data_IF_375298684795
#
_entry.id   IF_375298684795
#
_cell.length_a   1.000
_cell.length_b   1.000
_cell.length_c   1.000
_cell.angle_alpha   90.00
_cell.angle_beta   90.00
_cell.angle_gamma   90.00
#
_symmetry.space_group_name_H-M   'P 1'
#
loop_
_entity.id
_entity.type
_entity.pdbx_description
1 polymer ?
#
# COMPACT_ATOMS: atom_id res chain seq x y z
N UNK A 1 14.45 -4.13 3.91
CA UNK A 1 14.67 -4.32 1.82
C UNK A 1 12.67 -4.91 1.79
N UNK A 2 12.19 -3.17 1.01
CA UNK A 2 10.88 -3.71 0.16
C UNK A 2 10.47 -5.36 -0.28
N UNK A 3 9.51 -5.44 0.08
CA UNK A 3 8.85 -6.70 -1.14
C UNK A 3 8.46 -6.26 -2.28
N UNK A 4 8.92 -5.20 -3.20
CA UNK A 4 8.22 -5.00 -4.26
C UNK A 4 9.17 -5.14 -5.69
N UNK A 5 8.53 -5.46 -6.57
CA UNK A 5 8.82 -5.29 -7.87
C UNK A 5 9.97 -4.31 -8.52
N UNK A 6 10.74 -4.02 -9.18
CA UNK A 6 11.47 -2.94 -8.87
C UNK A 6 10.60 -1.80 -10.07
N UNK A 7 10.32 -1.98 -11.08
CA UNK A 7 9.83 -1.25 -11.99
C UNK A 7 8.08 -1.52 -12.41
N UNK A 8 7.26 -1.01 -11.74
CA UNK A 8 5.69 -0.91 -12.48
C UNK A 8 5.72 -0.11 -13.71
N UNK A 9 4.22 -0.58 -14.85
CA UNK A 9 3.89 0.07 -15.82
C UNK A 9 3.47 1.90 -16.06
N UNK A 10 3.68 2.66 -14.62
CA UNK A 10 3.41 3.12 -14.36
C UNK A 10 4.65 4.38 -13.67
N UNK A 11 5.51 3.36 -13.52
CA UNK A 11 6.32 4.27 -13.00
C UNK A 11 7.48 5.43 -13.71
N UNK A 12 8.14 5.70 -13.27
CA UNK A 12 8.62 7.34 -13.76
C UNK A 12 9.96 6.36 -15.11
N UNK A 13 9.98 5.12 -15.10
CA UNK A 13 10.93 4.33 -15.79
C UNK A 13 10.09 3.31 -16.06
N UNK A 14 9.15 2.92 -17.21
CA UNK A 14 8.44 2.06 -17.30
C UNK A 14 9.18 1.00 -17.73
N UNK A 15 8.92 -0.66 -17.68
CA UNK A 15 9.94 -1.54 -17.97
C UNK A 15 9.38 -1.96 -19.80
N UNK A 16 8.45 -1.26 -20.06
CA UNK A 16 7.88 -1.38 -21.20
C UNK A 16 7.01 0.06 -21.44
N UNK A 17 6.60 0.46 -23.22
CA UNK A 17 5.99 1.70 -23.20
C UNK A 17 4.84 1.51 -23.57
N UNK A 18 3.67 2.46 -23.20
CA UNK A 18 2.65 2.86 -23.62
C UNK A 18 2.36 3.08 -25.29
N UNK A 19 1.34 2.78 -25.79
CA UNK A 19 0.52 3.32 -27.03
C UNK A 19 -0.08 4.67 -26.83
N UNK A 20 -0.19 5.53 -25.98
CA UNK A 20 -0.75 6.31 -25.71
C UNK A 20 -0.08 6.78 -24.38
N UNK A 21 0.24 8.48 -24.99
CA UNK A 21 0.46 9.43 -24.06
C UNK A 21 -0.86 9.79 -22.75
N UNK A 22 -0.28 9.36 -21.41
CA UNK A 22 -1.68 9.55 -19.92
C UNK A 22 -1.63 10.82 -19.86
N UNK A 23 -2.09 12.05 -20.06
CA UNK A 23 -2.63 13.17 -19.50
C UNK A 23 -3.36 13.27 -18.39
N UNK A 24 -3.26 12.62 -17.02
CA UNK A 24 -4.21 12.61 -15.91
C UNK A 24 -4.39 13.64 -15.36
N UNK A 25 -5.73 14.57 -15.23
CA UNK A 25 -6.22 15.74 -14.86
C UNK A 25 -5.39 16.10 -13.17
N UNK A 26 -4.64 15.04 -12.97
CA UNK A 26 -4.31 15.42 -11.45
C UNK A 26 -3.02 15.40 -11.27
N UNK A 27 -2.53 14.67 -12.36
CA UNK A 27 -0.69 15.10 -12.63
C UNK A 27 -0.14 14.05 -12.30
N UNK A 28 -0.86 12.27 -11.99
CA UNK A 28 -0.12 11.23 -11.68
C UNK A 28 -1.76 10.00 -12.13
N UNK A 29 -1.30 9.08 -12.84
CA UNK A 29 -2.16 7.48 -13.02
C UNK A 29 -2.04 6.78 -11.75
N UNK A 30 -3.52 6.31 -11.68
CA UNK A 30 -3.86 5.45 -10.20
C UNK A 30 -4.47 4.71 -10.96
N UNK A 31 -4.02 3.35 -10.75
CA UNK A 31 -4.82 1.82 -11.14
C UNK A 31 -4.83 0.84 -10.23
N UNK A 32 -6.09 0.38 -10.14
CA UNK A 32 -6.68 -0.06 -8.47
C UNK A 32 -6.58 -1.60 -9.62
N UNK A 33 -5.40 -2.80 -9.05
CA UNK A 33 -5.23 -3.73 -9.45
C UNK A 33 -5.69 -5.10 -8.60
N UNK A 34 -7.16 -5.78 -8.61
CA UNK A 34 -7.70 -6.94 -7.69
C UNK A 34 -6.27 -7.90 -7.81
N UNK A 35 -6.23 -8.33 -6.65
CA UNK A 35 -5.15 -9.37 -6.39
C UNK A 35 -5.87 -10.99 -5.57
N UNK A 36 -6.09 -11.68 -7.25
CA UNK A 36 -6.94 -12.79 -6.91
C UNK A 36 -6.56 -13.81 -6.04
N UNK A 37 -4.70 -13.77 -5.48
CA UNK A 37 -4.20 -14.72 -4.97
C UNK A 37 -4.41 -14.36 -3.39
N UNK A 38 -4.64 -15.22 -2.35
CA UNK A 38 -4.90 -14.60 -0.75
C UNK A 38 -3.06 -14.11 -0.34
N UNK A 39 -3.28 -12.77 0.35
CA UNK A 39 -2.10 -12.01 0.90
C UNK A 39 -2.06 -12.08 2.11
N UNK A 40 -0.65 -12.41 2.83
CA UNK A 40 -0.66 -12.65 4.26
C UNK A 40 0.50 -11.61 4.70
N UNK A 41 0.80 -10.90 5.72
CA UNK A 41 1.35 -9.87 6.24
C UNK A 41 1.30 -10.20 7.74
N UNK A 42 2.89 -10.66 8.04
CA UNK A 42 3.27 -10.76 9.26
C UNK A 42 4.07 -10.40 9.87
N UNK A 43 4.21 -9.89 11.55
CA UNK A 43 5.22 -9.35 12.49
C UNK A 43 4.82 -10.04 13.71
N UNK A 44 6.26 -10.13 14.08
CA UNK A 44 6.56 -10.89 14.92
C UNK A 44 5.85 -12.41 14.77
N UNK A 45 5.86 -13.01 13.97
CA UNK A 45 5.20 -14.44 13.63
C UNK A 45 3.62 -14.26 13.57
N UNK A 46 2.90 -13.40 13.91
CA UNK A 46 1.64 -13.06 14.26
C UNK A 46 1.21 -12.60 12.62
N UNK A 47 -0.21 -12.89 12.05
CA UNK A 47 -0.75 -12.37 11.43
C UNK A 47 -1.31 -11.12 11.52
N UNK A 48 -1.20 -10.07 10.84
CA UNK A 48 -1.24 -8.72 11.16
C UNK A 48 -2.43 -8.85 9.78
N UNK A 49 -2.53 -8.98 8.62
CA UNK A 49 -3.72 -9.16 7.55
C UNK A 49 -3.74 -10.67 6.96
N UNK A 50 -4.75 -10.97 6.66
CA UNK A 50 -4.97 -12.04 5.63
C UNK A 50 -6.36 -11.84 4.71
N UNK A 51 -5.71 -11.23 3.87
CA UNK A 51 -6.98 -11.05 3.19
C UNK A 51 -7.02 -12.22 1.67
N UNK A 52 -7.52 -12.07 0.86
CA UNK A 52 -8.29 -12.57 -0.33
C UNK A 52 -8.70 -11.54 -1.14
N UNK A 53 -9.15 -10.26 -0.74
CA UNK A 53 -9.57 -9.20 -1.36
C UNK A 53 -8.55 -7.92 -1.53
N UNK A 54 -7.51 -8.26 -1.36
CA UNK A 54 -6.57 -7.29 -1.83
C UNK A 54 -6.35 -6.28 -2.82
N UNK A 55 -6.02 -5.18 -2.87
CA UNK A 55 -5.80 -4.68 -4.29
C UNK A 55 -4.41 -3.84 -4.10
N UNK A 56 -3.65 -4.10 -5.51
CA UNK A 56 -2.89 -3.99 -5.37
C UNK A 56 -2.35 -2.74 -6.68
N UNK A 57 -2.37 -0.63 -5.56
CA UNK A 57 -2.06 -0.09 -6.36
C UNK A 57 -0.60 0.34 -6.74
N UNK A 58 -1.61 0.85 -7.65
CA UNK A 58 -0.08 1.66 -8.68
C UNK A 58 -0.11 2.58 -9.04
N UNK A 59 0.32 3.62 -8.49
CA UNK A 59 0.71 4.89 -8.64
C UNK A 59 1.48 6.08 -9.84
N UNK A 60 1.42 6.34 -10.66
CA UNK A 60 2.98 7.16 -11.17
C UNK A 60 4.03 8.16 -10.18
N UNK A 61 5.01 7.45 -10.44
CA UNK A 61 6.37 7.74 -9.73
C UNK A 61 6.65 6.94 -8.34
N UNK A 62 5.33 6.11 -8.06
CA UNK A 62 5.81 5.41 -6.96
C UNK A 62 5.81 3.71 -6.94
N UNK A 63 6.46 2.78 -6.14
CA UNK A 63 6.65 1.41 -5.87
C UNK A 63 4.76 1.14 -5.61
N UNK A 64 4.43 0.20 -6.27
CA UNK A 64 3.32 -0.46 -6.48
C UNK A 64 2.96 -1.04 -4.61
N UNK A 65 1.92 -0.81 -4.16
CA UNK A 65 1.42 -0.85 -2.65
C UNK A 65 0.23 -1.66 -2.49
N UNK A 66 -0.03 -2.15 -1.21
CA UNK A 66 -1.17 -3.48 -1.02
C UNK A 66 -2.29 -2.67 -0.46
N UNK A 67 -3.11 -2.06 -0.76
CA UNK A 67 -4.43 -2.33 0.21
C UNK A 67 -5.31 -3.39 0.97
N UNK A 68 -5.75 -3.46 1.67
CA UNK A 68 -6.40 -4.26 2.31
C UNK A 68 -7.90 -3.20 2.60
N UNK A 69 -9.36 -4.52 2.44
CA UNK A 69 -10.14 -4.16 3.41
C UNK A 69 -9.65 -4.03 5.55
N UNK A 70 -10.72 -3.14 5.83
CA UNK A 70 -10.83 -2.95 7.39
C UNK A 70 -10.76 -4.24 8.15
N UNK A 71 -11.91 -4.93 7.27
CA UNK A 71 -11.81 -6.32 8.09
C UNK A 71 -10.87 -7.14 7.82
N UNK A 72 -9.99 -7.02 7.21
CA UNK A 72 -9.14 -8.26 6.88
C UNK A 72 -7.52 -8.20 7.66
N UNK A 73 -7.69 -6.96 8.27
CA UNK A 73 -6.94 -6.08 9.35
C UNK A 73 -7.22 -6.11 10.64
N UNK A 74 -6.05 -6.98 11.62
CA UNK A 74 -6.46 -7.06 12.99
C UNK A 74 -5.89 -5.77 13.79
N UNK A 75 -7.36 -5.07 13.55
CA UNK A 75 -6.84 -3.47 13.82
C UNK A 75 -6.50 -3.20 15.96
N UNK A 76 -6.87 -4.76 16.07
CA UNK A 76 -6.22 -4.68 17.86
C UNK A 76 -5.24 -4.67 17.71
N UNK A 77 -3.98 -5.11 17.03
CA UNK A 77 -2.64 -5.22 17.01
C UNK A 77 -1.88 -4.08 16.18
N UNK A 78 -2.98 -2.42 16.02
CA UNK A 78 -2.49 -1.54 15.21
C UNK A 78 -2.52 -0.18 16.42
N UNK A 79 -1.64 0.73 16.60
CA UNK A 79 -1.79 1.64 17.32
C UNK A 79 -1.83 3.12 16.87
N UNK A 80 -2.61 3.77 16.43
CA UNK A 80 -2.84 5.70 15.99
C UNK A 80 -1.49 5.98 16.52
N UNK A 81 -1.11 6.40 15.60
CA UNK A 81 -0.31 7.30 15.71
C UNK A 81 -0.38 9.16 15.09
N UNK A 82 0.40 9.86 16.03
CA UNK A 82 0.22 11.76 15.30
C UNK A 82 0.82 11.95 13.69
N UNK A 83 1.16 10.93 13.28
CA UNK A 83 2.06 11.15 11.75
C UNK A 83 0.79 11.03 10.93
N UNK A 84 0.45 12.24 9.97
CA UNK A 84 -0.39 11.78 8.79
C UNK A 84 0.64 12.89 7.03
N UNK A 85 0.59 12.25 6.16
CA UNK A 85 1.03 12.79 5.07
C UNK A 85 -0.29 13.21 3.86
N UNK A 86 -0.24 14.15 3.36
CA UNK A 86 -1.09 14.50 2.48
C UNK A 86 -0.48 13.84 0.82
N UNK A 87 -1.49 13.35 -0.07
CA UNK A 87 -1.41 13.08 -1.08
C UNK A 87 -2.11 13.97 -1.86
N UNK A 88 -1.83 14.41 -3.16
CA UNK A 88 -2.92 15.48 -3.96
C UNK A 88 -3.75 14.29 -4.46
N UNK A 89 -4.01 13.34 -4.92
CA UNK A 89 -4.99 12.44 -5.28
C UNK A 89 -5.44 11.71 -4.55
N UNK A 90 -5.19 11.02 -3.32
CA UNK A 90 -5.46 10.59 -2.16
C UNK A 90 -6.36 11.19 -0.80
N UNK A 91 -5.69 12.25 -0.70
CA UNK A 91 -6.02 13.16 0.28
C UNK A 91 -4.74 12.40 1.53
N UNK A 92 -5.47 13.21 3.06
CA UNK A 92 -5.00 12.72 3.60
C UNK A 92 -5.09 11.14 4.65
N UNK A 93 -3.38 10.71 4.44
CA UNK A 93 -3.25 9.29 5.35
C UNK A 93 -2.92 9.57 6.87
N UNK A 94 -3.82 8.66 7.49
CA UNK A 94 -3.22 8.60 8.95
C UNK A 94 -2.18 7.68 9.11
N UNK A 95 -1.13 7.39 9.85
CA UNK A 95 -0.89 6.16 10.15
C UNK A 95 -1.11 5.64 11.48
N UNK A 96 -0.64 4.23 11.50
CA UNK A 96 -0.93 3.13 12.22
C UNK A 96 0.95 2.31 12.75
N UNK A 97 0.91 2.36 13.73
CA UNK A 97 2.47 1.42 14.46
C UNK A 97 1.90 0.41 14.98
N UNK A 98 2.43 -1.15 14.19
CA UNK A 98 1.87 -2.12 14.51
C UNK A 98 2.83 -2.68 16.02
N UNK A 99 1.54 -3.22 16.79
CA UNK A 99 2.34 -4.39 18.28
C UNK A 99 2.47 -5.20 18.07
N UNK A 100 2.82 -6.19 18.18
CA UNK A 100 3.41 -7.99 18.66
C UNK A 100 3.78 -8.26 19.46
N UNK A 101 3.17 -8.84 20.82
CA UNK A 101 4.05 -9.04 22.02
C UNK A 101 4.99 -7.71 22.22
N UNK A 102 6.34 -7.88 22.20
CA UNK A 102 7.68 -6.92 22.46
C UNK A 102 8.15 -6.20 21.24
N UNK A 103 7.73 -6.72 19.77
CA UNK A 103 7.31 -6.14 18.79
C UNK A 103 7.06 -4.66 18.16
N UNK A 104 7.37 -3.85 18.31
CA UNK A 104 6.98 -2.90 17.38
C UNK A 104 7.26 -2.21 16.42
N UNK A 105 6.18 -2.29 15.04
CA UNK A 105 6.78 -1.39 14.24
C UNK A 105 6.30 -0.40 13.60
N UNK A 106 6.95 1.05 13.72
CA UNK A 106 6.73 2.44 13.50
C UNK A 106 6.01 2.77 12.37
N UNK A 107 5.08 3.07 12.34
CA UNK A 107 4.23 3.84 11.29
C UNK A 107 4.50 2.61 10.03
N UNK A 108 3.60 1.71 10.50
CA UNK A 108 3.99 0.17 9.58
C UNK A 108 2.76 0.28 8.64
N UNK A 109 1.71 0.81 8.53
CA UNK A 109 0.33 1.30 7.97
C UNK A 109 -0.37 2.24 8.17
N UNK A 110 -1.02 2.39 7.21
CA UNK A 110 -2.01 3.72 6.64
C UNK A 110 -3.32 3.63 5.93
N UNK A 111 -4.20 4.61 6.00
CA UNK A 111 -5.27 4.73 5.30
C UNK A 111 -5.80 6.07 5.41
#
# INVERSE_FOLDING_TARGET
MPLTASTGPLGPRPAGRLNVELDPPTGSVILWDPVPQRIRGFVGGEAVVDSDRAVLLHEGGHLPVYYFPVGDVRMDLLEPTSKSTHCPHKGDASYWSIRVGDCVVENAAWS
#
